data_IF_332103974200
#
_entry.id   IF_332103974200
#
_cell.length_a   1.000
_cell.length_b   1.000
_cell.length_c   1.000
_cell.angle_alpha   90.00
_cell.angle_beta   90.00
_cell.angle_gamma   90.00
#
_symmetry.space_group_name_H-M   'P 1'
#
loop_
_entity.id
_entity.type
_entity.pdbx_description
1 polymer ?
#
# COMPACT_ATOMS: atom_id res chain seq x y z
N UNK A 1 24.33 -9.00 -9.01
CA UNK A 1 23.52 -7.97 -8.45
C UNK A 1 22.91 -8.66 -7.34
N UNK A 2 23.08 -8.40 -6.39
CA UNK A 2 21.26 -9.20 -5.03
C UNK A 2 20.68 -8.09 -4.59
N UNK A 3 19.61 -8.22 -5.31
CA UNK A 3 18.73 -7.24 -4.35
C UNK A 3 17.15 -7.70 -3.52
N UNK A 4 17.57 -7.51 -2.59
CA UNK A 4 16.13 -7.24 -1.92
C UNK A 4 14.93 -6.73 -1.79
N UNK A 5 13.80 -7.34 -1.82
CA UNK A 5 12.52 -6.77 -2.16
C UNK A 5 11.87 -7.19 -0.79
N UNK A 6 11.97 -5.93 0.14
CA UNK A 6 10.96 -6.07 1.54
C UNK A 6 9.51 -5.51 1.09
N UNK A 7 8.72 -6.11 1.03
CA UNK A 7 7.37 -5.96 0.36
C UNK A 7 6.68 -5.83 2.32
N UNK A 8 5.41 -5.04 2.18
CA UNK A 8 4.20 -5.06 3.22
C UNK A 8 3.74 -6.09 3.56
N UNK A 9 3.22 -7.18 2.82
CA UNK A 9 2.59 -8.39 2.88
C UNK A 9 2.63 -9.25 1.65
N UNK A 10 2.49 -10.11 1.72
CA UNK A 10 2.41 -11.22 0.25
C UNK A 10 0.65 -11.95 0.18
N UNK A 11 0.35 -12.04 1.41
CA UNK A 11 -1.48 -12.05 1.42
C UNK A 11 -2.54 -11.50 0.20
N UNK A 12 -2.14 -10.44 0.22
CA UNK A 12 -3.13 -9.20 -1.13
C UNK A 12 -3.00 -9.82 -2.61
N UNK A 13 -3.45 -9.92 -3.36
CA UNK A 13 -3.06 -10.46 -4.88
C UNK A 13 -2.40 -9.14 -5.68
N UNK A 14 -2.32 -7.94 -5.37
CA UNK A 14 -1.80 -6.80 -6.01
C UNK A 14 0.01 -7.33 -5.31
N UNK A 15 0.14 -7.36 -4.11
CA UNK A 15 1.42 -7.96 -3.99
C UNK A 15 2.36 -9.17 -4.51
N UNK A 16 1.21 -10.20 -4.70
CA UNK A 16 1.74 -11.41 -5.53
C UNK A 16 1.72 -11.25 -6.86
N UNK A 17 0.95 -10.61 -7.60
CA UNK A 17 1.48 -10.03 -8.53
C UNK A 17 2.69 -9.40 -9.04
N UNK A 18 2.76 -8.05 -8.33
CA UNK A 18 3.47 -6.99 -8.42
C UNK A 18 5.36 -8.19 -8.09
N UNK A 19 5.24 -8.83 -6.77
CA UNK A 19 6.33 -9.82 -6.93
C UNK A 19 6.61 -10.99 -8.22
N UNK A 20 5.26 -11.52 -8.47
CA UNK A 20 5.97 -12.39 -10.21
C UNK A 20 6.40 -11.51 -11.17
N UNK A 21 5.69 -10.30 -11.16
CA UNK A 21 6.27 -9.50 -12.37
C UNK A 21 8.04 -9.16 -12.06
N UNK A 22 8.03 -8.89 -11.13
CA UNK A 22 9.27 -8.41 -10.43
C UNK A 22 10.77 -9.82 -10.65
N UNK A 23 10.13 -11.18 -10.64
CA UNK A 23 10.79 -12.40 -10.53
C UNK A 23 10.33 -12.14 -12.24
N UNK A 24 9.58 -12.00 -13.01
CA UNK A 24 9.92 -12.35 -14.26
C UNK A 24 10.65 -11.45 -15.34
N UNK A 25 11.27 -10.14 -14.81
CA UNK A 25 11.90 -9.08 -15.61
C UNK A 25 13.18 -9.73 -16.12
N UNK A 26 13.51 -9.85 -17.09
CA UNK A 26 14.70 -9.81 -18.25
C UNK A 26 16.25 -10.19 -17.23
N UNK A 27 16.71 -9.23 -16.59
CA UNK A 27 17.79 -9.05 -15.72
C UNK A 27 17.50 -10.34 -14.50
N UNK A 28 16.53 -10.82 -14.34
CA UNK A 28 16.03 -11.87 -13.26
C UNK A 28 16.54 -13.37 -13.67
N UNK A 29 15.92 -12.79 -14.92
CA UNK A 29 15.84 -14.33 -15.60
C UNK A 29 17.33 -14.48 -16.12
N UNK A 30 18.21 -13.49 -17.03
CA UNK A 30 19.46 -14.30 -17.60
C UNK A 30 20.26 -13.94 -16.13
N UNK A 31 20.27 -13.94 -14.95
CA UNK A 31 20.72 -14.20 -13.79
C UNK A 31 21.90 -12.72 -13.38
N UNK A 32 21.60 -11.31 -14.13
CA UNK A 32 22.56 -10.35 -13.96
C UNK A 32 21.88 -10.55 -12.92
N UNK A 33 20.65 -10.09 -12.35
CA UNK A 33 20.00 -9.24 -10.57
C UNK A 33 19.47 -10.84 -9.80
N UNK A 34 20.03 -11.57 -8.97
CA UNK A 34 19.01 -11.69 -7.80
C UNK A 34 17.98 -10.94 -6.65
N UNK A 35 16.67 -11.48 -6.75
CA UNK A 35 15.89 -11.15 -6.05
C UNK A 35 15.81 -11.89 -4.55
N UNK A 36 15.51 -11.70 -4.15
CA UNK A 36 14.99 -12.30 -2.47
C UNK A 36 14.26 -11.34 -2.21
N UNK A 37 13.01 -11.90 -2.24
CA UNK A 37 11.72 -11.22 -1.65
C UNK A 37 11.51 -11.34 -0.23
N UNK A 38 10.86 -10.61 0.85
CA UNK A 38 10.84 -10.44 2.35
C UNK A 38 9.43 -10.32 2.34
N UNK A 39 8.89 -10.88 2.80
CA UNK A 39 7.57 -10.49 2.95
C UNK A 39 7.61 -10.40 4.74
N UNK A 40 6.83 -8.89 4.78
CA UNK A 40 7.14 -8.35 6.10
C UNK A 40 5.79 -8.90 6.69
N UNK A 41 4.72 -9.55 6.27
CA UNK A 41 3.75 -10.46 6.97
C UNK A 41 2.78 -8.96 7.55
N UNK A 42 2.52 -7.42 6.82
CA UNK A 42 1.52 -6.34 7.19
C UNK A 42 2.24 -5.90 8.97
N UNK A 43 3.55 -6.20 9.31
CA UNK A 43 4.22 -5.82 10.59
C UNK A 43 5.61 -4.85 10.21
N UNK A 44 5.71 -3.40 10.49
CA UNK A 44 6.75 -2.58 10.18
C UNK A 44 7.89 -3.09 10.98
N UNK A 45 7.93 -3.54 12.17
CA UNK A 45 9.46 -4.23 12.85
C UNK A 45 9.70 -5.36 12.19
N UNK A 46 8.77 -6.21 11.97
CA UNK A 46 9.76 -7.29 10.55
C UNK A 46 10.08 -6.88 9.11
N UNK A 47 9.26 -5.48 9.18
CA UNK A 47 10.16 -4.62 8.06
C UNK A 47 11.70 -4.43 8.37
N UNK A 48 11.55 -3.91 9.22
CA UNK A 48 13.12 -3.31 10.01
C UNK A 48 14.07 -3.83 10.16
N UNK A 49 13.87 -5.34 11.34
CA UNK A 49 14.47 -6.53 10.66
C UNK A 49 14.86 -6.98 9.83
N UNK A 50 14.23 -7.28 8.08
CA UNK A 50 14.75 -7.59 7.04
C UNK A 50 15.61 -6.44 6.40
N UNK A 51 15.65 -5.21 6.60
CA UNK A 51 16.47 -4.24 6.54
C UNK A 51 17.96 -4.44 7.19
N UNK A 52 17.82 -5.17 8.42
CA UNK A 52 19.03 -4.86 9.21
C UNK A 52 19.58 -6.26 8.59
N UNK A 53 18.86 -7.41 8.09
CA UNK A 53 19.36 -8.64 7.55
C UNK A 53 20.07 -8.71 5.94
N UNK A 54 19.26 -7.58 5.45
CA UNK A 54 19.62 -6.84 3.92
C UNK A 54 21.31 -6.12 3.93
N UNK A 55 21.26 -5.31 5.28
CA UNK A 55 22.67 -4.56 5.34
C UNK A 55 23.83 -5.31 5.91
N UNK A 56 23.73 -6.41 6.72
CA UNK A 56 24.63 -7.10 7.47
C UNK A 56 25.06 -8.59 6.29
N UNK A 57 23.91 -8.53 5.70
CA UNK A 57 24.57 -9.56 4.39
C UNK A 57 24.92 -9.04 2.90
N UNK A 58 25.10 -7.35 2.91
CA UNK A 58 26.14 -6.62 2.68
C UNK A 58 25.05 -6.98 1.12
N UNK A 59 23.65 -6.84 0.46
CA UNK A 59 22.60 -6.43 -0.37
C UNK A 59 23.04 -5.40 -1.60
N UNK A 60 23.13 -5.37 -2.77
CA UNK A 60 23.54 -4.24 -3.70
C UNK A 60 22.56 -3.07 -4.13
N UNK A 61 21.31 -3.24 -2.97
CA UNK A 61 20.11 -2.25 -3.43
C UNK A 61 19.15 -3.07 -2.79
N UNK A 62 18.04 -2.46 -2.61
CA UNK A 62 16.69 -2.56 -1.78
C UNK A 62 15.47 -2.11 -2.31
N UNK A 63 14.60 -2.80 -3.01
CA UNK A 63 13.07 -2.56 -3.25
C UNK A 63 12.48 -2.14 -2.18
N UNK A 64 11.38 -1.01 -1.91
CA UNK A 64 11.30 -1.16 -0.71
C UNK A 64 9.25 -1.17 -0.81
N UNK A 65 8.56 -1.54 -0.28
CA UNK A 65 6.72 -1.80 -0.09
C UNK A 65 6.51 -1.24 1.13
N UNK A 66 6.64 0.09 1.76
CA UNK A 66 6.70 -0.57 3.41
C UNK A 66 4.96 -0.09 3.69
N UNK A 67 5.13 -0.87 5.18
CA UNK A 67 3.43 -1.20 5.38
C UNK A 67 2.77 0.10 6.11
N UNK A 68 4.16 1.18 6.64
CA UNK A 68 3.82 2.24 7.15
C UNK A 68 4.82 3.26 6.99
N UNK A 69 4.04 4.46 6.81
CA UNK A 69 4.66 6.13 6.30
C UNK A 69 5.60 6.33 7.30
N UNK A 70 5.39 6.36 8.26
CA UNK A 70 6.16 7.05 9.69
C UNK A 70 7.29 5.69 9.60
N UNK A 71 7.24 4.89 10.36
CA UNK A 71 7.90 3.31 10.71
C UNK A 71 9.08 2.96 9.47
N UNK A 72 8.57 3.32 8.42
CA UNK A 72 9.53 2.68 7.27
C UNK A 72 10.54 3.72 6.93
N UNK A 73 10.90 5.09 7.39
CA UNK A 73 11.97 6.33 7.32
C UNK A 73 13.20 5.52 8.27
N UNK A 74 13.27 5.41 9.40
CA UNK A 74 14.56 4.92 9.84
C UNK A 74 15.44 3.86 9.98
N UNK A 75 14.46 2.19 8.87
CA UNK A 75 15.46 1.01 8.28
C UNK A 75 16.41 1.55 6.66
N UNK A 76 15.31 2.89 6.37
CA UNK A 76 15.90 3.16 5.10
C UNK A 76 16.83 4.24 4.86
N UNK A 77 17.03 4.89 6.29
CA UNK A 77 17.88 5.90 6.52
C UNK A 77 19.46 4.89 6.76
N UNK A 78 19.17 3.90 7.65
CA UNK A 78 19.86 2.94 8.01
C UNK A 78 20.67 2.37 6.47
N UNK A 79 20.36 1.99 5.84
CA UNK A 79 20.72 0.81 4.84
C UNK A 79 21.43 2.03 3.69
N UNK A 80 21.00 3.17 3.60
CA UNK A 80 21.48 4.62 2.94
C UNK A 80 23.02 4.74 3.05
N UNK A 81 22.99 4.93 4.61
CA UNK A 81 23.93 5.64 5.39
C UNK A 81 25.20 3.90 5.27
N UNK A 82 24.57 3.18 5.26
CA UNK A 82 25.56 1.78 5.04
C UNK A 82 25.76 1.19 3.48
N UNK A 83 25.31 2.78 2.50
CA UNK A 83 26.01 2.46 1.26
C UNK A 83 25.38 1.79 0.39
N UNK A 84 23.55 0.97 0.68
CA UNK A 84 22.98 0.57 -0.19
C UNK A 84 21.79 1.21 -0.34
N UNK A 85 21.47 1.55 -1.76
CA UNK A 85 20.49 2.31 -2.38
C UNK A 85 19.16 1.69 -2.10
N UNK A 86 18.23 2.48 -1.85
CA UNK A 86 17.17 2.01 -1.49
C UNK A 86 15.91 2.38 -2.30
N UNK A 87 15.30 1.97 -3.11
CA UNK A 87 14.09 2.33 -4.31
C UNK A 87 12.75 2.19 -3.51
N UNK A 88 11.77 3.40 -3.43
CA UNK A 88 10.53 3.06 -2.55
C UNK A 88 9.76 2.39 -4.27
N UNK A 89 7.88 1.60 -3.91
CA UNK A 89 7.83 1.92 -5.22
C UNK A 89 6.53 1.04 -4.09
N UNK A 90 5.32 1.71 -4.86
CA UNK A 90 3.66 1.53 -4.70
C UNK A 90 3.48 2.73 -3.62
N UNK A 91 4.57 2.06 -1.97
CA UNK A 91 3.59 3.26 -0.88
C UNK A 91 5.31 3.71 -0.87
N UNK A 92 4.19 4.99 0.16
CA UNK A 92 5.59 6.09 0.60
C UNK A 92 6.37 5.72 1.48
N UNK A 93 7.53 6.13 2.11
CA UNK A 93 7.60 6.27 3.69
C UNK A 93 8.03 8.34 3.88
N UNK A 94 7.84 8.56 4.65
CA UNK A 94 7.77 9.90 5.21
C UNK A 94 9.15 10.64 5.42
N UNK A 95 9.20 11.57 4.65
CA UNK A 95 10.53 12.59 4.30
C UNK A 95 11.15 11.84 2.95
N UNK A 96 11.97 12.83 2.67
CA UNK A 96 13.06 12.38 1.64
C UNK A 96 14.48 11.50 2.13
N UNK A 97 14.24 10.51 2.16
CA UNK A 97 15.51 9.10 2.87
C UNK A 97 15.37 8.03 1.69
N UNK A 98 14.43 8.16 0.51
CA UNK A 98 14.85 7.20 -0.58
C UNK A 98 15.58 7.55 -1.32
N UNK A 99 16.61 6.75 -2.08
CA UNK A 99 17.42 6.80 -3.74
C UNK A 99 16.23 7.36 -4.53
N UNK A 100 15.61 6.56 -4.70
CA UNK A 100 14.25 7.05 -5.77
C UNK A 100 13.00 6.37 -5.14
N UNK A 101 11.77 6.87 -6.03
CA UNK A 101 10.66 6.51 -5.74
C UNK A 101 9.67 6.11 -7.05
N UNK A 102 8.91 4.95 -7.19
CA UNK A 102 8.47 4.60 -8.28
C UNK A 102 6.65 4.29 -8.11
N UNK A 103 5.82 5.27 -8.30
CA UNK A 103 4.44 5.07 -7.50
C UNK A 103 3.51 5.64 -9.00
N UNK A 104 2.20 5.87 -8.12
CA UNK A 104 1.69 6.66 -8.49
C UNK A 104 0.76 8.14 -7.47
N UNK A 105 0.15 8.87 -7.85
CA UNK A 105 -0.56 10.00 -6.82
C UNK A 105 -1.83 9.36 -5.95
N UNK A 106 -1.23 9.21 -4.85
CA UNK A 106 -2.66 8.24 -4.34
C UNK A 106 -4.13 9.13 -3.95
N UNK A 107 -3.52 10.60 -3.72
CA UNK A 107 -4.82 11.27 -3.31
C UNK A 107 -5.30 11.51 -4.37
N UNK A 108 -5.15 11.64 -6.09
CA UNK A 108 -5.46 11.68 -7.24
C UNK A 108 -6.42 10.46 -7.40
N UNK A 109 -6.02 9.55 -6.93
CA UNK A 109 -6.72 8.11 -7.66
C UNK A 109 -7.63 7.51 -6.14
N UNK A 110 -7.25 8.32 -4.65
CA UNK A 110 -8.84 8.67 -4.15
C UNK A 110 -9.71 9.52 -5.10
N UNK A 111 -9.47 10.63 -5.35
CA UNK A 111 -10.33 11.34 -6.00
C UNK A 111 -11.49 10.79 -6.97
N UNK A 112 -10.67 10.11 -7.78
CA UNK A 112 -11.42 9.28 -9.36
C UNK A 112 -12.27 8.15 -8.70
N UNK A 113 -11.63 7.16 -7.57
CA UNK A 113 -12.49 6.53 -6.84
C UNK A 113 -14.10 7.13 -6.10
N UNK A 114 -13.64 7.92 -5.28
CA UNK A 114 -15.09 8.95 -4.84
C UNK A 114 -15.85 9.36 -6.42
N UNK A 115 -15.31 10.01 -7.60
CA UNK A 115 -16.40 10.84 -8.39
C UNK A 115 -16.68 10.07 -8.66
N UNK A 116 -16.31 8.68 -9.77
CA UNK A 116 -16.33 7.70 -9.95
C UNK A 116 -17.74 6.71 -9.41
N UNK A 117 -17.36 6.83 -8.20
CA UNK A 117 -18.70 6.35 -7.09
C UNK A 117 -20.17 7.62 -7.26
N UNK A 118 -19.92 8.59 -7.27
CA UNK A 118 -20.34 9.90 -7.11
C UNK A 118 -21.63 10.08 -8.16
N UNK A 119 -20.78 9.70 -9.25
CA UNK A 119 -21.34 9.92 -10.89
C UNK A 119 -22.27 8.44 -11.09
N UNK A 120 -21.69 7.45 -9.97
CA UNK A 120 -22.34 5.98 -10.32
C UNK A 120 -23.98 6.19 -9.78
N UNK A 121 -24.22 6.96 -7.97
CA UNK A 121 -25.15 6.80 -7.64
C UNK A 121 -25.93 8.34 -7.86
N UNK A 122 -25.23 9.04 -8.44
CA UNK A 122 -26.12 10.29 -8.91
C UNK A 122 -25.98 11.87 -7.79
N UNK A 123 -24.74 11.38 -7.13
CA UNK A 123 -24.64 12.39 -5.73
C UNK A 123 -25.34 12.41 -4.69
N UNK A 124 -25.57 11.83 -4.17
CA UNK A 124 -26.68 10.99 -3.17
C UNK A 124 -26.62 9.53 -2.78
N UNK A 125 -27.07 9.64 -1.74
CA UNK A 125 -27.40 8.21 -0.91
C UNK A 125 -26.34 7.69 0.02
N UNK A 126 -26.78 6.97 0.71
CA UNK A 126 -25.66 6.09 1.87
C UNK A 126 -24.48 5.63 1.14
N UNK A 127 -23.01 5.69 1.65
CA UNK A 127 -22.20 4.78 1.45
C UNK A 127 -21.18 4.21 2.50
N UNK A 128 -20.73 3.13 2.58
CA UNK A 128 -19.98 2.66 3.15
C UNK A 128 -17.89 2.40 2.54
N UNK A 129 -17.06 2.85 3.19
CA UNK A 129 -15.73 2.83 2.75
C UNK A 129 -14.57 1.93 3.42
N UNK A 130 -14.09 0.85 2.77
CA UNK A 130 -13.05 -0.31 2.86
C UNK A 130 -11.64 0.88 2.46
N UNK A 131 -11.14 0.45 3.37
CA UNK A 131 -9.52 0.93 3.25
C UNK A 131 -8.68 0.03 3.88
N UNK A 132 -7.30 0.27 3.10
CA UNK A 132 -6.46 -0.67 3.38
C UNK A 132 -5.25 -0.63 4.22
N UNK A 133 -4.61 -0.77 5.11
CA UNK A 133 -3.96 -0.92 6.29
C UNK A 133 -3.45 0.63 6.86
N UNK A 134 -4.14 0.40 7.75
CA UNK A 134 -3.92 2.22 9.07
C UNK A 134 -2.18 2.23 8.75
N UNK A 135 -2.08 3.82 8.86
CA UNK A 135 -0.69 4.37 8.72
C UNK A 135 0.10 4.30 7.00
N UNK A 136 -0.66 2.98 6.72
CA UNK A 136 -0.04 3.22 4.66
C UNK A 136 -0.05 4.34 3.82
N UNK A 137 0.77 4.92 3.24
CA UNK A 137 0.44 6.19 2.43
C UNK A 137 -0.81 6.37 1.61
N UNK A 138 -0.74 4.70 1.27
CA UNK A 138 -1.66 4.75 0.29
C UNK A 138 -2.94 4.49 0.58
N UNK A 139 -3.17 4.22 1.74
CA UNK A 139 -4.31 4.57 2.27
C UNK A 139 -4.37 5.59 3.05
N UNK A 140 -3.83 6.07 3.45
CA UNK A 140 -3.68 8.15 4.33
C UNK A 140 -4.53 9.24 2.84
N UNK A 141 -3.28 8.64 1.87
CA UNK A 141 -3.72 9.37 0.72
C UNK A 141 -4.84 9.62 -0.32
N UNK A 142 -5.37 8.17 -0.38
CA UNK A 142 -6.40 7.67 -1.39
C UNK A 142 -7.72 8.18 0.00
N UNK A 143 -7.93 7.91 0.86
CA UNK A 143 -8.85 8.83 2.14
C UNK A 143 -8.87 10.06 1.90
N UNK A 144 -7.58 11.08 1.95
CA UNK A 144 -7.72 12.44 1.59
C UNK A 144 -8.39 12.63 0.55
N UNK A 145 -7.72 12.01 -0.62
CA UNK A 145 -8.52 12.32 -2.21
C UNK A 145 -10.09 12.18 -1.91
N UNK A 146 -10.54 11.07 -1.42
CA UNK A 146 -12.05 10.42 -1.54
C UNK A 146 -12.92 11.90 -0.32
N UNK A 147 -12.41 12.20 1.00
CA UNK A 147 -12.76 12.97 2.34
C UNK A 147 -12.94 14.44 1.08
N UNK A 148 -11.70 14.80 0.06
CA UNK A 148 -11.75 16.06 -1.20
C UNK A 148 -13.04 15.90 -1.76
N UNK A 149 -13.65 14.83 -2.33
CA UNK A 149 -14.74 14.91 -3.27
C UNK A 149 -15.97 14.39 -2.47
N UNK A 150 -16.01 13.93 -1.27
CA UNK A 150 -17.37 13.19 -0.17
C UNK A 150 -17.64 14.70 0.23
N UNK A 151 -16.84 15.62 0.57
CA UNK A 151 -16.86 16.69 1.25
C UNK A 151 -18.12 18.01 0.13
N UNK A 152 -18.10 17.50 -0.94
CA UNK A 152 -18.76 18.58 -2.06
C UNK A 152 -19.79 17.47 -2.29
N UNK A 153 -20.73 16.84 -1.80
CA UNK A 153 -21.53 15.41 -1.63
C UNK A 153 -22.58 15.93 -0.71
N UNK A 154 -22.83 17.01 -0.22
CA UNK A 154 -23.61 17.07 0.67
C UNK A 154 -24.73 16.09 1.27
N UNK A 155 -25.44 15.53 -0.18
CA UNK A 155 -26.63 14.53 0.09
C UNK A 155 -26.11 12.84 0.05
N UNK A 156 -24.88 12.73 0.49
CA UNK A 156 -24.12 11.78 0.78
C UNK A 156 -23.88 10.90 2.31
N UNK A 157 -24.23 10.46 2.83
CA UNK A 157 -23.57 10.20 4.34
C UNK A 157 -23.04 8.45 4.22
N UNK A 158 -21.66 8.36 4.80
CA UNK A 158 -21.11 7.78 5.06
C UNK A 158 -21.19 6.84 6.09
N UNK A 159 -22.46 5.82 6.42
CA UNK A 159 -22.55 4.88 6.97
C UNK A 159 -21.58 4.03 8.52
N UNK A 160 -20.60 3.66 7.47
CA UNK A 160 -19.65 2.78 7.97
C UNK A 160 -18.52 3.10 7.36
N UNK A 161 -16.72 3.03 7.99
CA UNK A 161 -15.37 3.11 7.34
C UNK A 161 -14.37 2.34 8.26
N UNK A 162 -13.97 1.15 7.27
CA UNK A 162 -12.84 0.41 8.27
C UNK A 162 -12.07 -0.27 7.18
N UNK A 163 -10.63 -1.07 7.89
CA UNK A 163 -9.89 -1.35 6.82
C UNK A 163 -10.46 -2.62 6.78
N UNK A 164 -9.78 -3.14 5.70
CA UNK A 164 -9.41 -4.67 5.33
C UNK A 164 -8.17 -5.05 5.09
N UNK A 165 -7.03 -4.11 5.15
CA UNK A 165 -5.59 -4.87 4.64
C UNK A 165 -5.61 -5.02 3.70
N UNK A 166 -6.39 -4.41 3.00
CA UNK A 166 -5.73 -5.03 1.42
C UNK A 166 -6.37 -6.22 0.95
N UNK A 167 -7.08 -7.01 1.99
CA UNK A 167 -7.74 -8.69 1.55
C UNK A 167 -8.87 -8.69 1.28
N UNK A 168 -8.73 -9.22 0.11
CA UNK A 168 -10.01 -9.30 -0.52
C UNK A 168 -11.50 -10.10 0.32
N UNK A 169 -10.57 -11.41 1.11
CA UNK A 169 -11.45 -11.90 2.12
C UNK A 169 -12.57 -11.20 3.29
N UNK A 170 -11.49 -10.75 3.81
CA UNK A 170 -11.36 -9.17 5.16
C UNK A 170 -12.91 -8.59 4.30
N UNK A 171 -12.46 -7.91 2.98
CA UNK A 171 -13.20 -6.76 2.54
C UNK A 171 -14.41 -7.42 1.98
N UNK A 172 -14.82 -8.96 1.94
CA UNK A 172 -16.05 -9.26 1.45
C UNK A 172 -16.74 -9.60 3.35
N UNK A 173 -16.26 -9.96 4.03
CA UNK A 173 -16.62 -10.01 5.24
C UNK A 173 -17.09 -8.95 6.42
N UNK A 174 -16.44 -7.71 5.92
CA UNK A 174 -17.14 -6.34 6.21
C UNK A 174 -18.42 -6.30 5.60
N UNK A 175 -18.45 -6.52 4.27
CA UNK A 175 -19.54 -5.95 3.29
C UNK A 175 -20.84 -6.90 3.75
N UNK A 176 -20.74 -8.02 3.93
CA UNK A 176 -21.46 -9.10 4.24
C UNK A 176 -21.62 -8.70 5.50
N UNK A 177 -21.12 -8.10 6.67
CA UNK A 177 -21.43 -7.22 8.21
C UNK A 177 -22.30 -6.20 7.90
N UNK A 178 -22.18 -5.65 7.24
CA UNK A 178 -22.64 -4.07 6.68
C UNK A 178 -24.00 -4.28 6.24
N UNK A 179 -24.28 -5.10 5.18
CA UNK A 179 -25.35 -5.20 4.51
C UNK A 179 -26.58 -6.13 5.39
N UNK A 180 -25.80 -6.56 6.67
CA UNK A 180 -26.97 -6.94 7.50
C UNK A 180 -27.09 -5.97 8.23
N UNK A 181 -25.99 -4.88 9.25
CA UNK A 181 -26.31 -3.85 10.04
C UNK A 181 -27.17 -2.78 9.44
N UNK A 182 -26.94 -2.61 7.69
CA UNK A 182 -27.86 -1.80 7.01
C UNK A 182 -28.34 -2.10 5.74
N UNK A 183 -29.83 -2.82 6.02
CA UNK A 183 -30.56 -3.36 5.32
C UNK A 183 -30.99 -2.46 4.33
N UNK A 184 -31.12 -2.50 3.21
CA UNK A 184 -31.35 -1.65 2.08
C UNK A 184 -30.83 -0.16 2.17
N UNK A 185 -29.90 -0.08 2.90
CA UNK A 185 -29.64 1.49 3.22
C UNK A 185 -28.28 1.52 1.94
N UNK A 186 -27.55 0.86 1.60
CA UNK A 186 -26.07 1.40 1.14
C UNK A 186 -26.75 1.01 -0.62
N UNK A 187 -26.17 2.10 -0.73
CA UNK A 187 -26.54 2.09 -2.44
C UNK A 187 -25.22 1.91 -3.23
#
# INVERSE_FOLDING_TARGET
YRIGAAVYGLKGEFMQMWTKELKAHPAVKDGTVQITVFDGNYDALTQSNQFDTMITQKYDGILFVPIDLKAGAAPVQKAVKAGIPVVGSNTRVQGDVLTSYVGNDDVVAGRMQAEALMKAIGGKGNIVVIEGPIGQSAQIERARGNDEVLARHKDVKVLARKTANWSRAESMGLMENWLTAFPFQIH
#
